data_IF_351297097532
#
_entry.id   IF_351297097532
#
_cell.length_a   1.000
_cell.length_b   1.000
_cell.length_c   1.000
_cell.angle_alpha   90.00
_cell.angle_beta   90.00
_cell.angle_gamma   90.00
#
_symmetry.space_group_name_H-M   'P 1'
#
loop_
_entity.id
_entity.type
_entity.pdbx_description
1 polymer ?
#
# COMPACT_ATOMS: atom_id res chain seq x y z
N UNK A 1 -16.23 1.99 2.53
CA UNK A 1 -15.51 1.60 1.07
C UNK A 1 -15.74 2.85 0.28
N UNK A 2 -14.71 2.95 -0.45
CA UNK A 2 -15.15 3.83 -1.71
C UNK A 2 -15.47 3.31 -3.28
N UNK A 3 -16.15 2.21 -2.91
CA UNK A 3 -16.53 1.67 -4.22
C UNK A 3 -15.45 0.89 -5.14
N UNK A 4 -13.81 1.07 -4.79
CA UNK A 4 -12.69 0.43 -5.81
C UNK A 4 -13.44 -1.12 -6.53
N UNK A 5 -13.39 -1.87 -5.80
CA UNK A 5 -13.67 -3.11 -5.99
C UNK A 5 -14.85 -3.75 -6.94
N UNK A 6 -15.81 -2.61 -6.68
CA UNK A 6 -16.89 -2.64 -7.91
C UNK A 6 -16.27 -1.94 -8.99
N UNK A 7 -15.75 -0.74 -8.96
CA UNK A 7 -15.39 -0.54 -10.25
C UNK A 7 -14.32 -1.41 -11.04
N UNK A 8 -13.64 -1.74 -10.44
CA UNK A 8 -12.83 -2.72 -10.96
C UNK A 8 -13.20 -4.12 -11.14
N UNK A 9 -14.25 -4.29 -10.27
CA UNK A 9 -14.93 -5.75 -11.03
C UNK A 9 -16.28 -5.37 -12.17
N UNK A 10 -16.32 -4.20 -12.93
CA UNK A 10 -16.84 -3.66 -13.81
C UNK A 10 -18.44 -3.11 -12.91
N UNK A 11 -18.95 -2.81 -12.16
CA UNK A 11 -19.62 -3.18 -11.47
C UNK A 11 -20.31 -1.59 -11.33
N UNK A 12 -19.87 -0.64 -12.20
CA UNK A 12 -20.25 0.88 -12.34
C UNK A 12 -21.60 0.92 -11.16
N UNK A 13 -22.44 0.47 -12.08
CA UNK A 13 -23.57 1.43 -11.16
C UNK A 13 -23.40 1.39 -9.20
N UNK A 14 -22.93 0.24 -8.83
CA UNK A 14 -22.76 -0.50 -7.31
C UNK A 14 -21.67 0.87 -6.80
N UNK A 15 -20.30 1.18 -8.00
CA UNK A 15 -19.12 2.19 -7.45
C UNK A 15 -20.11 3.36 -7.32
N UNK A 16 -21.05 4.12 -8.62
CA UNK A 16 -21.57 5.33 -8.13
C UNK A 16 -22.22 5.50 -7.23
N UNK A 17 -23.35 4.35 -6.66
CA UNK A 17 -24.09 4.55 -5.68
C UNK A 17 -23.14 4.87 -4.24
N UNK A 18 -22.13 3.96 -3.94
CA UNK A 18 -21.51 4.09 -3.23
C UNK A 18 -20.59 5.65 -3.01
N UNK A 19 -19.95 5.72 -4.14
CA UNK A 19 -19.23 7.44 -4.15
C UNK A 19 -20.46 8.53 -3.92
N UNK A 20 -21.55 8.31 -4.25
CA UNK A 20 -22.24 9.59 -4.14
C UNK A 20 -22.88 9.48 -2.54
N UNK A 21 -23.08 8.28 -2.24
CA UNK A 21 -23.17 8.29 -0.64
C UNK A 21 -22.00 8.48 0.14
N UNK A 22 -20.92 8.37 0.08
CA UNK A 22 -19.39 9.02 0.56
C UNK A 22 -19.45 10.53 0.55
N UNK A 23 -19.68 10.93 -0.84
CA UNK A 23 -19.49 12.47 -0.98
C UNK A 23 -20.46 12.99 -0.11
N UNK A 24 -21.89 12.57 -0.16
CA UNK A 24 -22.71 13.48 0.94
C UNK A 24 -22.37 13.66 1.94
N UNK A 25 -21.65 12.52 2.55
CA UNK A 25 -21.70 12.05 4.31
C UNK A 25 -20.19 13.73 4.27
N UNK A 26 -19.30 13.07 3.09
CA UNK A 26 -18.14 13.77 3.71
C UNK A 26 -18.33 15.78 3.50
N UNK A 27 -19.03 15.85 2.28
CA UNK A 27 -19.79 17.72 2.37
C UNK A 27 -20.19 18.13 3.51
N UNK A 28 -21.60 16.93 4.02
CA UNK A 28 -21.73 17.23 5.28
C UNK A 28 -21.19 17.61 6.60
N UNK A 29 -19.94 17.04 6.40
CA UNK A 29 -18.99 17.40 7.60
C UNK A 29 -17.75 18.61 7.13
N UNK A 30 -18.01 19.01 6.22
CA UNK A 30 -17.17 19.93 5.28
C UNK A 30 -15.72 19.29 5.06
N UNK A 31 -15.50 18.11 5.09
CA UNK A 31 -13.71 17.51 5.18
C UNK A 31 -13.29 18.57 3.35
N UNK A 32 -12.23 18.76 3.73
CA UNK A 32 -11.46 19.11 2.85
C UNK A 32 -10.31 18.43 2.50
N UNK A 33 -9.74 17.58 4.17
CA UNK A 33 -8.74 16.63 3.57
C UNK A 33 -8.58 15.42 3.73
N UNK A 34 -8.05 14.43 3.15
CA UNK A 34 -8.10 12.86 3.25
C UNK A 34 -6.90 12.14 2.94
N UNK A 35 -6.77 11.54 4.62
CA UNK A 35 -5.64 10.54 4.76
C UNK A 35 -6.05 9.11 4.59
N UNK A 36 -5.30 8.66 3.98
CA UNK A 36 -5.67 7.13 3.53
C UNK A 36 -4.61 6.25 3.36
N UNK A 37 -4.66 4.46 4.38
CA UNK A 37 -3.88 4.12 3.73
C UNK A 37 -3.93 3.16 2.55
N UNK A 38 -4.72 3.16 2.17
CA UNK A 38 -5.15 2.43 1.00
C UNK A 38 -5.00 3.02 -0.50
N UNK A 39 -3.53 2.60 -1.46
CA UNK A 39 -3.49 3.20 -2.28
C UNK A 39 -4.89 3.21 -3.57
N UNK A 40 -5.37 1.82 -3.17
CA UNK A 40 -6.69 1.96 -4.19
C UNK A 40 -7.76 3.07 -3.56
N UNK A 41 -8.12 3.35 -2.46
CA UNK A 41 -9.05 4.36 -1.93
C UNK A 41 -8.22 5.95 -2.36
N UNK A 42 -6.62 5.91 -2.39
CA UNK A 42 -5.86 6.71 -2.94
C UNK A 42 -6.59 7.44 -3.70
N UNK A 43 -6.49 6.47 -5.01
CA UNK A 43 -6.78 6.84 -6.32
C UNK A 43 -8.26 7.09 -6.74
N UNK A 44 -8.84 6.46 -5.99
CA UNK A 44 -10.64 6.16 -6.47
C UNK A 44 -11.25 7.74 -5.59
N UNK A 45 -10.50 8.04 -4.54
CA UNK A 45 -10.71 9.42 -4.00
C UNK A 45 -10.26 10.76 -4.86
N UNK A 46 -8.74 10.72 -5.31
CA UNK A 46 -8.45 11.54 -5.61
C UNK A 46 -8.26 11.42 -7.29
N UNK A 47 -8.59 10.70 -7.91
CA UNK A 47 -8.63 11.07 -9.30
C UNK A 47 -10.24 10.71 -10.06
N UNK A 48 -10.98 10.04 -9.72
CA UNK A 48 -12.15 9.32 -9.92
C UNK A 48 -13.65 9.75 -8.98
N UNK A 49 -13.36 10.29 -7.78
CA UNK A 49 -14.58 11.23 -7.40
C UNK A 49 -14.57 12.30 -7.93
N UNK A 50 -13.65 13.28 -8.33
CA UNK A 50 -14.22 14.41 -9.15
C UNK A 50 -14.67 14.67 -10.41
N UNK A 51 -14.84 13.30 -10.82
CA UNK A 51 -16.09 13.16 -11.65
C UNK A 51 -17.52 13.02 -11.51
N UNK A 52 -17.58 12.95 -10.27
CA UNK A 52 -18.90 12.75 -9.67
C UNK A 52 -19.38 13.87 -8.61
N UNK A 53 -18.01 14.77 -8.68
CA UNK A 53 -18.78 15.90 -7.56
C UNK A 53 -18.12 16.28 -6.67
N UNK A 54 -17.42 15.08 -6.00
CA UNK A 54 -16.22 14.78 -4.99
C UNK A 54 -14.65 15.24 -4.84
N UNK A 55 -14.64 16.20 -4.74
CA UNK A 55 -13.34 17.27 -4.73
C UNK A 55 -12.55 17.22 -3.20
N UNK A 56 -11.05 16.34 -2.89
CA UNK A 56 -10.76 16.55 -1.83
C UNK A 56 -9.28 16.74 -2.08
N UNK A 57 -8.77 16.76 -1.32
CA UNK A 57 -7.25 17.21 -0.85
C UNK A 57 -6.71 15.91 -0.80
N UNK A 58 -6.30 14.49 -1.45
CA UNK A 58 -6.11 13.56 -1.31
C UNK A 58 -5.01 13.04 -1.04
N UNK A 59 -4.27 12.69 0.18
CA UNK A 59 -2.90 12.35 0.31
C UNK A 59 -2.76 11.05 1.54
N UNK A 60 -1.50 10.17 0.24
CA UNK A 60 -1.65 8.57 0.97
C UNK A 60 -1.09 9.15 2.13
N UNK A 61 -0.94 8.14 2.84
CA UNK A 61 -0.36 7.85 4.74
C UNK A 61 1.46 8.15 4.62
N UNK A 62 1.91 7.58 3.76
CA UNK A 62 3.18 7.70 3.21
C UNK A 62 3.73 8.80 3.17
N UNK A 63 2.83 8.93 2.31
CA UNK A 63 3.35 11.03 1.62
C UNK A 63 2.84 11.61 3.35
N UNK A 64 2.01 11.77 3.64
CA UNK A 64 1.30 12.11 5.45
C UNK A 64 2.56 11.92 6.27
N UNK A 65 3.08 11.15 5.97
CA UNK A 65 4.10 10.46 7.64
C UNK A 65 5.89 11.15 7.42
N UNK A 66 6.21 11.03 6.02
CA UNK A 66 6.82 11.70 5.10
C UNK A 66 7.12 13.06 5.49
N UNK A 67 5.83 13.73 4.85
CA UNK A 67 5.77 15.09 5.32
C UNK A 67 5.70 15.47 6.88
N UNK A 68 5.51 15.25 7.91
CA UNK A 68 5.69 14.84 8.90
C UNK A 68 7.03 14.56 9.93
N UNK A 69 7.22 13.93 9.12
CA UNK A 69 9.34 13.64 9.61
C UNK A 69 9.76 14.88 9.20
N UNK A 70 9.98 15.25 7.76
CA UNK A 70 10.55 16.29 7.75
C UNK A 70 10.27 17.96 8.05
N UNK A 71 9.27 17.63 8.71
CA UNK A 71 8.76 18.83 9.68
C UNK A 71 8.88 19.10 11.10
N UNK A 72 9.52 17.35 11.73
CA UNK A 72 9.85 17.27 12.93
C UNK A 72 8.64 17.78 13.88
N UNK A 73 7.42 17.10 13.03
CA UNK A 73 6.44 17.15 14.14
C UNK A 73 5.94 15.45 14.22
N UNK A 74 7.24 14.80 13.96
CA UNK A 74 6.56 12.94 13.99
C UNK A 74 8.32 12.81 14.23
N UNK A 75 9.33 12.41 15.34
CA UNK A 75 10.32 11.59 15.76
C UNK A 75 10.36 10.25 15.79
N UNK A 76 11.28 10.03 14.84
CA UNK A 76 11.37 8.39 14.67
C UNK A 76 12.78 8.03 15.56
N UNK A 77 12.50 7.62 16.59
CA UNK A 77 14.09 7.09 17.48
C UNK A 77 14.92 5.63 16.82
N UNK A 78 15.63 6.12 15.82
CA UNK A 78 16.60 4.56 15.56
C UNK A 78 16.77 3.65 16.03
N UNK A 79 17.14 2.85 15.95
CA UNK A 79 17.80 1.60 16.66
C UNK A 79 16.93 0.11 16.91
N UNK A 80 15.45 0.12 16.90
CA UNK A 80 14.18 -0.64 16.78
C UNK A 80 14.62 -1.57 15.32
N UNK A 81 15.41 -0.93 14.10
CA UNK A 81 15.20 -1.91 13.29
C UNK A 81 17.03 -1.73 12.64
N UNK A 82 17.96 -1.57 13.71
CA UNK A 82 19.06 -1.51 13.20
C UNK A 82 19.65 -3.08 13.19
N UNK A 83 20.59 -2.68 11.89
CA UNK A 83 20.65 -4.44 11.04
C UNK A 83 19.87 -5.19 10.45
N UNK A 84 18.24 -4.83 10.43
CA UNK A 84 17.37 -5.56 10.32
C UNK A 84 17.54 -5.00 8.13
N UNK A 85 17.71 -6.02 7.67
CA UNK A 85 16.99 -5.62 5.95
C UNK A 85 15.28 -6.12 5.66
N UNK A 86 14.99 -4.58 5.11
CA UNK A 86 13.69 -4.46 4.80
C UNK A 86 13.60 -4.42 3.17
N UNK A 87 13.02 -5.18 2.47
CA UNK A 87 12.15 -4.70 1.32
C UNK A 87 11.27 -4.15 1.32
N UNK A 88 11.09 -3.76 0.20
CA UNK A 88 9.76 -2.62 -0.02
C UNK A 88 8.93 -3.09 -1.47
N UNK A 89 7.59 -3.46 -1.15
CA UNK A 89 6.83 -3.50 -2.33
C UNK A 89 5.90 -2.18 -2.76
N UNK A 90 6.19 -2.40 -4.06
CA UNK A 90 5.32 -1.08 -4.57
C UNK A 90 4.48 -1.44 -4.74
N UNK A 91 3.40 -0.69 -4.68
CA UNK A 91 1.70 -1.04 -4.46
C UNK A 91 1.41 -0.20 -6.16
N UNK A 92 0.59 -1.15 -6.91
CA UNK A 92 0.95 -0.29 -8.76
C UNK A 92 -0.25 0.28 -8.39
N UNK A 93 -1.33 1.14 -7.46
CA UNK A 93 -2.20 2.05 -7.49
C UNK A 93 -1.48 3.37 -6.88
N UNK A 94 -0.25 2.90 -5.99
CA UNK A 94 0.37 3.97 -5.11
C UNK A 94 1.32 4.42 -6.21
N UNK A 95 2.25 3.66 -6.89
CA UNK A 95 3.12 4.11 -7.79
C UNK A 95 2.75 4.75 -9.45
N UNK A 96 2.51 3.16 -10.21
CA UNK A 96 2.27 3.34 -11.39
C UNK A 96 0.98 4.39 -11.53
N UNK A 97 -0.40 4.22 -10.73
CA UNK A 97 -1.02 5.07 -11.22
C UNK A 97 -0.92 6.67 -10.45
N UNK A 98 -0.13 6.50 -9.47
CA UNK A 98 0.44 8.33 -8.99
C UNK A 98 1.46 8.60 -8.97
N UNK A 99 2.10 8.04 -9.13
CA UNK A 99 3.54 8.07 -9.47
C UNK A 99 3.78 8.42 -7.74
N UNK A 100 4.05 7.90 -7.19
CA UNK A 100 4.28 7.55 -5.28
C UNK A 100 5.30 6.73 -5.26
N UNK A 101 7.00 7.19 -5.25
CA UNK A 101 8.02 5.98 -5.42
C UNK A 101 8.79 6.96 -3.64
N UNK A 102 9.53 7.83 -4.01
CA UNK A 102 9.67 8.39 -2.54
C UNK A 102 9.32 8.40 -1.57
N UNK A 103 8.13 8.69 -1.58
CA UNK A 103 7.80 8.66 0.04
C UNK A 103 7.30 7.87 0.83
N UNK A 104 7.47 6.35 0.56
CA UNK A 104 7.40 5.26 1.56
C UNK A 104 8.88 4.85 2.05
N UNK A 105 9.85 5.15 0.70
CA UNK A 105 11.62 4.89 0.65
C UNK A 105 12.18 6.41 1.70
N UNK A 106 12.02 7.14 1.91
CA UNK A 106 12.18 8.34 2.86
C UNK A 106 11.67 8.00 4.42
N UNK A 107 10.71 7.23 4.17
CA UNK A 107 9.88 7.06 5.80
C UNK A 107 11.14 5.29 6.17
N UNK A 108 11.78 4.81 5.15
CA UNK A 108 12.26 3.29 5.84
C UNK A 108 13.89 3.97 6.11
N UNK A 109 14.38 4.77 5.39
CA UNK A 109 15.58 5.31 5.53
C UNK A 109 15.63 6.11 7.01
N UNK A 110 14.29 6.43 7.43
CA UNK A 110 14.49 7.03 8.82
C UNK A 110 14.36 5.79 10.08
N UNK A 111 14.31 4.46 9.53
CA UNK A 111 14.41 3.43 10.62
C UNK A 111 15.61 2.63 10.91
N UNK A 112 16.72 3.09 10.52
CA UNK A 112 17.92 2.88 10.97
C UNK A 112 18.10 1.46 10.01
N UNK A 113 17.08 1.07 9.44
CA UNK A 113 17.30 -0.73 8.34
C UNK A 113 18.02 -0.22 7.11
N UNK A 114 18.64 -1.72 6.73
CA UNK A 114 19.12 -1.76 5.30
C UNK A 114 18.08 -1.81 4.68
N UNK A 115 17.83 -1.05 3.65
CA UNK A 115 16.73 -0.89 2.79
C UNK A 115 17.16 -2.07 0.79
N UNK A 116 16.70 -2.99 0.84
CA UNK A 116 16.99 -3.48 0.03
C UNK A 116 16.13 -4.13 -1.61
N UNK A 117 16.33 -3.47 -2.68
CA UNK A 117 15.48 -3.15 -3.71
C UNK A 117 15.18 -4.54 -4.05
N UNK A 118 13.87 -4.96 -4.22
CA UNK A 118 14.10 -6.44 -5.17
C UNK A 118 13.71 -5.64 -6.38
N UNK A 119 14.89 -6.73 -7.77
CA UNK A 119 15.06 -6.69 -8.97
C UNK A 119 14.13 -6.05 -9.92
N UNK A 120 12.88 -6.21 -9.26
CA UNK A 120 11.65 -5.43 -9.91
C UNK A 120 11.11 -4.86 -9.04
N UNK A 121 11.35 -3.17 -9.32
CA UNK A 121 11.24 -2.50 -8.07
C UNK A 121 10.21 -1.16 -8.63
N UNK A 122 9.90 -0.08 -8.29
CA UNK A 122 9.16 1.31 -8.51
C UNK A 122 8.15 0.71 -9.95
N UNK A 123 8.43 1.39 -11.12
CA UNK A 123 7.26 1.83 -12.30
C UNK A 123 7.80 -0.11 -12.81
N UNK A 124 8.68 -1.16 -12.57
CA UNK A 124 8.61 -2.29 -12.92
C UNK A 124 8.52 -3.51 -11.75
N UNK A 125 8.06 -2.83 -11.19
CA UNK A 125 7.34 -3.34 -9.57
C UNK A 125 6.75 -4.60 -10.22
N UNK A 126 6.14 -6.14 -9.95
CA UNK A 126 5.59 -7.10 -10.19
C UNK A 126 4.38 -7.08 -9.41
N UNK A 127 3.07 -6.60 -9.72
CA UNK A 127 1.96 -6.75 -8.71
C UNK A 127 1.67 -7.64 -7.95
N UNK A 128 1.22 -7.43 -6.74
CA UNK A 128 0.65 -8.30 -5.68
C UNK A 128 0.02 -9.80 -5.62
N UNK A 129 -1.02 -9.41 -7.13
CA UNK A 129 -1.89 -10.41 -7.34
C UNK A 129 -3.52 -9.45 -7.38
N UNK A 130 -3.61 -8.84 -6.37
CA UNK A 130 -4.82 -8.24 -5.24
C UNK A 130 -5.87 -7.25 -6.52
N UNK A 131 -5.35 -7.09 -7.21
CA UNK A 131 -6.03 -5.80 -7.97
C UNK A 131 -6.83 -6.15 -9.13
N UNK A 132 -7.65 -5.40 -9.36
CA UNK A 132 -8.93 -5.92 -10.60
C UNK A 132 -9.75 -6.80 -10.29
N UNK A 133 -10.39 -6.49 -8.97
CA UNK A 133 -10.82 -7.41 -8.23
C UNK A 133 -10.43 -8.74 -8.29
N UNK A 134 -9.48 -9.62 -8.08
CA UNK A 134 -8.82 -10.66 -8.28
C UNK A 134 -9.03 -11.23 -6.78
N UNK A 135 -8.96 -10.51 -5.60
CA UNK A 135 -8.71 -10.94 -4.39
C UNK A 135 -9.76 -11.35 -3.81
N UNK A 136 -10.82 -11.09 -4.89
CA UNK A 136 -12.48 -11.37 -4.18
C UNK A 136 -13.00 -12.67 -5.04
N UNK A 137 -12.08 -12.98 -6.43
CA UNK A 137 -12.12 -14.25 -7.33
C UNK A 137 -11.33 -15.48 -6.77
N UNK A 138 -12.32 -16.73 -7.01
CA UNK A 138 -11.62 -17.77 -7.21
C UNK A 138 -9.91 -17.59 -7.82
N UNK A 139 -9.01 -18.66 -7.96
CA UNK A 139 -7.94 -18.44 -8.46
C UNK A 139 -8.19 -19.07 -10.42
N UNK A 140 -7.30 -18.24 -10.96
CA UNK A 140 -7.67 -18.71 -12.47
C UNK A 140 -6.65 -19.76 -12.96
N UNK A 141 -6.56 -20.98 -13.37
CA UNK A 141 -6.07 -21.55 -14.08
C UNK A 141 -4.66 -21.36 -14.44
N UNK A 142 -3.42 -21.85 -13.80
CA UNK A 142 -2.14 -20.73 -14.21
C UNK A 142 -1.06 -22.07 -13.76
N UNK A 143 -0.06 -21.71 -13.92
CA UNK A 143 1.39 -22.79 -13.27
C UNK A 143 1.64 -21.92 -11.91
N UNK A 144 1.08 -20.65 -11.49
CA UNK A 144 2.14 -19.82 -10.32
C UNK A 144 0.95 -18.59 -10.27
N UNK A 145 0.35 -18.45 -8.81
CA UNK A 145 -0.06 -17.29 -8.79
C UNK A 145 0.77 -16.10 -8.30
N UNK A 146 0.01 -14.80 -8.90
CA UNK A 146 1.03 -13.48 -8.97
C UNK A 146 2.13 -13.36 -7.58
N UNK A 147 1.57 -13.46 -6.48
CA UNK A 147 1.19 -12.92 -5.13
C UNK A 147 2.48 -14.19 -4.42
N UNK A 148 2.66 -15.25 -4.61
CA UNK A 148 3.47 -16.85 -4.68
C UNK A 148 4.95 -15.94 -5.32
N UNK A 149 4.95 -15.62 -6.76
CA UNK A 149 6.07 -15.25 -7.67
C UNK A 149 6.41 -13.90 -7.14
N UNK A 150 5.56 -12.87 -6.43
CA UNK A 150 5.74 -11.58 -5.99
C UNK A 150 6.77 -11.87 -4.85
N UNK A 151 6.13 -12.78 -3.46
CA UNK A 151 6.68 -13.11 -2.32
C UNK A 151 8.17 -14.06 -2.67
N UNK A 152 8.18 -14.72 -3.75
CA UNK A 152 9.50 -15.14 -4.10
C UNK A 152 10.60 -14.29 -4.36
N UNK A 153 10.43 -12.99 -5.18
CA UNK A 153 11.20 -11.82 -5.56
C UNK A 153 11.68 -11.10 -4.42
N UNK A 154 10.44 -10.77 -3.50
CA UNK A 154 11.25 -10.32 -2.61
C UNK A 154 11.76 -11.29 -0.95
N UNK A 155 11.98 -12.68 -1.29
CA UNK A 155 12.84 -13.31 -0.69
C UNK A 155 14.34 -13.61 -1.04
N UNK A 156 14.52 -13.13 -2.47
CA UNK A 156 15.62 -12.94 -2.92
C UNK A 156 16.49 -11.85 -2.55
N UNK A 157 15.88 -10.84 -1.96
CA UNK A 157 16.54 -10.11 -1.18
C UNK A 157 17.51 -10.39 0.17
N UNK A 158 16.63 -11.82 0.35
CA UNK A 158 16.96 -11.93 1.65
C UNK A 158 16.73 -11.11 3.06
N UNK A 159 15.06 -10.68 3.34
CA UNK A 159 14.80 -9.76 3.89
C UNK A 159 13.72 -10.14 5.51
N UNK A 160 14.79 -9.53 6.64
CA UNK A 160 13.81 -9.63 7.72
C UNK A 160 12.31 -9.41 7.83
N UNK A 161 12.00 -7.88 6.52
CA UNK A 161 10.82 -7.39 6.47
C UNK A 161 10.64 -7.49 5.11
N UNK A 162 9.10 -7.28 4.67
CA UNK A 162 9.08 -7.30 3.99
C UNK A 162 7.81 -5.67 4.18
N UNK A 163 8.56 -4.54 3.65
CA UNK A 163 7.64 -3.21 3.90
C UNK A 163 6.29 -3.32 2.61
N UNK A 164 5.24 -2.59 3.06
CA UNK A 164 4.06 -2.44 1.76
C UNK A 164 3.32 -0.95 2.51
N UNK A 165 2.79 -0.78 1.69
CA UNK A 165 1.97 0.57 1.91
C UNK A 165 0.41 0.14 1.31
N UNK A 166 0.06 -0.83 1.44
CA UNK A 166 -1.68 -1.30 0.83
C UNK A 166 -1.85 -2.43 1.42
N UNK A 167 -3.12 -2.51 2.17
CA UNK A 167 -3.45 -3.11 3.05
C UNK A 167 -3.89 -4.81 1.67
N UNK A 168 -4.43 -4.64 0.68
CA UNK A 168 -4.22 -5.81 0.16
C UNK A 168 -2.79 -6.26 -0.31
N UNK A 169 -2.26 -5.27 -0.57
CA UNK A 169 -0.29 -5.88 -0.74
C UNK A 169 0.15 -6.74 0.92
N UNK A 170 -0.10 -6.05 1.48
CA UNK A 170 -0.11 -6.67 2.85
C UNK A 170 -0.52 -8.22 3.18
N UNK A 171 -2.00 -8.46 2.99
CA UNK A 171 -2.15 -9.55 2.47
C UNK A 171 -1.97 -10.33 2.01
N UNK A 172 -1.59 -10.11 0.31
CA UNK A 172 -1.25 -11.35 -0.43
C UNK A 172 0.56 -11.92 -0.64
N UNK A 173 1.04 -10.96 0.49
CA UNK A 173 2.63 -10.86 0.51
C UNK A 173 2.37 -12.23 1.96
N UNK A 174 1.66 -11.61 2.69
CA UNK A 174 0.95 -12.57 4.26
C UNK A 174 1.31 -14.04 3.43
N UNK A 175 0.02 -14.34 2.59
CA UNK A 175 -0.16 -15.18 1.90
C UNK A 175 0.79 -16.31 1.09
N UNK A 176 1.27 -15.06 0.63
CA UNK A 176 2.34 -15.82 -0.27
C UNK A 176 4.01 -16.25 0.79
N UNK A 177 4.19 -15.92 1.77
CA UNK A 177 4.98 -16.45 2.69
C UNK A 177 4.38 -17.36 3.52
N UNK A 178 3.21 -17.85 3.87
CA UNK A 178 2.13 -18.48 4.74
C UNK A 178 2.31 -20.21 3.56
N UNK A 179 2.56 -19.56 1.72
CA UNK A 179 2.80 -20.37 0.97
C UNK A 179 4.22 -20.81 1.28
N UNK A 180 5.05 -20.63 1.60
CA UNK A 180 6.52 -20.49 1.02
C UNK A 180 6.95 -21.26 2.97
N UNK A 181 6.21 -20.98 3.50
CA UNK A 181 6.70 -21.70 4.94
C UNK A 181 7.59 -20.72 5.27
N UNK A 182 7.89 -19.66 5.30
CA UNK A 182 8.82 -18.15 5.44
C UNK A 182 7.70 -17.16 6.32
N UNK A 183 6.97 -17.06 6.79
CA UNK A 183 6.20 -16.51 7.82
C UNK A 183 6.60 -16.13 9.21
N UNK A 184 7.39 -17.20 9.96
CA UNK A 184 8.07 -17.53 11.19
C UNK A 184 9.32 -16.57 11.29
N UNK A 185 9.84 -16.26 9.90
CA UNK A 185 11.45 -16.14 9.82
C UNK A 185 11.01 -14.42 9.56
N UNK A 186 10.07 -14.20 8.31
CA UNK A 186 10.05 -12.65 7.57
C UNK A 186 8.46 -12.32 7.87
N UNK A 187 8.47 -10.98 8.13
CA UNK A 187 7.22 -10.19 8.48
C UNK A 187 6.62 -9.52 7.17
N UNK A 188 5.34 -9.53 6.96
CA UNK A 188 4.94 -8.21 6.09
C UNK A 188 4.18 -7.26 6.98
N UNK A 189 4.80 -6.05 7.15
CA UNK A 189 4.46 -5.06 7.75
C UNK A 189 4.22 -3.51 6.70
N UNK A 190 2.80 -3.22 7.29
CA UNK A 190 2.56 -1.44 6.99
C UNK A 190 3.67 -0.05 7.29
N UNK A 191 4.17 0.19 6.26
CA UNK A 191 4.58 1.53 7.05
C UNK A 191 4.41 2.27 8.18
N UNK A 192 3.44 2.57 8.24
CA UNK A 192 2.93 2.78 9.38
C UNK A 192 3.03 1.81 11.01
N UNK A 193 2.88 0.77 11.04
CA UNK A 193 3.28 -0.40 11.61
C UNK A 193 4.90 -0.04 11.93
N UNK A 194 5.58 -0.34 11.12
CA UNK A 194 6.80 0.51 11.32
C UNK A 194 7.48 1.35 12.30
N UNK A 195 6.50 2.58 11.66
CA UNK A 195 7.05 4.08 12.09
C UNK A 195 6.46 3.88 13.39
N UNK A 196 5.06 3.08 13.87
CA UNK A 196 5.05 3.14 15.29
C UNK A 196 5.37 2.15 16.06
N UNK A 197 5.93 1.34 16.09
CA UNK A 197 7.42 0.40 16.27
C UNK A 197 8.39 1.49 16.65
N UNK A 198 9.01 2.15 15.69
CA UNK A 198 9.93 2.86 16.31
C UNK A 198 10.08 4.24 16.42
N UNK A 199 8.49 4.62 16.98
CA UNK A 199 8.36 5.60 17.68
C UNK A 199 7.99 5.52 19.67
N UNK A 200 7.95 3.89 20.00
CA UNK A 200 8.04 3.49 20.67
C UNK A 200 9.51 3.89 22.01
#
# INVERSE_FOLDING_TARGET
CTGDPAKRAGNEFLFQMQAFSNIEILNQYNIKKIVTACPHCFNTLKNEYPELGGNYEVVHHTQFISYLIKEGKLTVSGGSFNGKRITYHDPCYLGRANNVYEAPRNVIEKLDAELYEMKNCKEKGLCCGAGGAQMFKESEPGNKEVNIKRTEQALETSPNIIASSCPFCNTMLSDGLKNKEKHEKVKVWDIAELINQASQ
#
